data_IF_090592610019
#
_entry.id   IF_090592610019
#
_cell.length_a   1.000
_cell.length_b   1.000
_cell.length_c   1.000
_cell.angle_alpha   90.00
_cell.angle_beta   90.00
_cell.angle_gamma   90.00
#
_symmetry.space_group_name_H-M   'P 1'
#
loop_
_entity.id
_entity.type
_entity.pdbx_description
1 polymer ?
#
# COMPACT_ATOMS: atom_id res chain seq x y z
N UNK A 1 -49.12 -31.04 15.00
CA UNK A 1 -48.16 -29.70 15.50
C UNK A 1 -46.41 -30.41 16.03
N UNK A 2 -46.26 -31.02 15.67
CA UNK A 2 -44.67 -31.26 15.61
C UNK A 2 -43.76 -30.24 14.64
N UNK A 3 -44.26 -30.15 13.65
CA UNK A 3 -43.32 -29.83 12.36
C UNK A 3 -43.38 -28.70 12.46
N UNK A 4 -44.20 -27.90 12.75
CA UNK A 4 -43.92 -26.44 12.75
C UNK A 4 -43.75 -26.05 14.25
N UNK A 5 -43.49 -26.87 15.26
CA UNK A 5 -42.49 -26.62 16.36
C UNK A 5 -40.85 -27.02 16.12
N UNK A 6 -40.44 -27.92 15.54
CA UNK A 6 -39.62 -28.38 14.86
C UNK A 6 -38.62 -27.09 14.21
N UNK A 7 -39.54 -26.58 12.88
CA UNK A 7 -38.80 -25.56 12.10
C UNK A 7 -38.21 -24.16 12.98
N UNK A 8 -39.50 -23.86 13.97
CA UNK A 8 -39.12 -22.71 14.52
C UNK A 8 -37.44 -23.41 15.50
N UNK A 9 -37.73 -24.41 15.72
CA UNK A 9 -36.61 -24.37 16.77
C UNK A 9 -35.30 -24.66 16.54
N UNK A 10 -35.21 -25.13 14.89
CA UNK A 10 -33.96 -25.26 13.78
C UNK A 10 -34.01 -23.47 13.34
N UNK A 11 -34.66 -22.69 13.14
CA UNK A 11 -34.64 -21.21 12.87
C UNK A 11 -33.87 -20.65 14.11
N UNK A 12 -34.34 -21.19 15.05
CA UNK A 12 -33.67 -19.92 16.44
C UNK A 12 -32.30 -20.65 16.83
N UNK A 13 -31.76 -21.78 16.75
CA UNK A 13 -30.65 -22.57 16.62
C UNK A 13 -29.80 -21.76 15.35
N UNK A 14 -30.31 -22.10 14.58
CA UNK A 14 -29.26 -21.18 13.52
C UNK A 14 -29.22 -19.69 13.80
N UNK A 15 -30.49 -19.20 14.07
CA UNK A 15 -30.28 -17.83 14.26
C UNK A 15 -29.17 -17.22 15.61
N UNK A 16 -29.19 -18.09 16.35
CA UNK A 16 -28.32 -18.09 17.64
C UNK A 16 -26.71 -18.41 17.50
N UNK A 17 -26.24 -19.55 16.56
CA UNK A 17 -25.45 -20.07 15.85
C UNK A 17 -24.59 -18.37 14.73
N UNK A 18 -25.50 -17.69 14.44
CA UNK A 18 -24.99 -17.07 13.47
C UNK A 18 -24.83 -15.43 14.64
N UNK A 19 -25.43 -15.34 15.43
CA UNK A 19 -25.11 -14.83 16.47
C UNK A 19 -23.85 -14.66 17.23
N UNK A 20 -23.54 -15.83 17.45
CA UNK A 20 -22.29 -16.51 18.11
C UNK A 20 -21.20 -16.39 17.29
N UNK A 21 -21.42 -16.72 16.01
CA UNK A 21 -19.90 -16.47 15.01
C UNK A 21 -20.15 -14.65 15.23
N UNK A 22 -20.94 -14.10 14.51
CA UNK A 22 -20.78 -12.98 14.85
C UNK A 22 -20.10 -12.30 15.81
N UNK A 23 -20.53 -12.42 17.00
CA UNK A 23 -19.71 -11.80 18.07
C UNK A 23 -18.21 -12.45 18.75
N UNK A 24 -17.95 -13.45 18.03
CA UNK A 24 -16.69 -13.46 17.95
C UNK A 24 -15.93 -13.33 16.62
N UNK A 25 -16.37 -12.98 15.58
CA UNK A 25 -15.85 -12.06 14.46
C UNK A 25 -15.33 -10.53 15.08
N UNK A 26 -16.66 -10.15 15.64
CA UNK A 26 -16.45 -8.55 15.75
C UNK A 26 -15.22 -8.64 17.31
N UNK A 27 -14.83 -9.93 18.01
CA UNK A 27 -14.22 -9.87 18.90
C UNK A 27 -12.74 -10.00 18.08
N UNK A 28 -12.71 -10.84 17.69
CA UNK A 28 -11.33 -11.19 16.62
C UNK A 28 -11.05 -9.73 16.33
N UNK A 29 -11.61 -9.05 14.97
CA UNK A 29 -11.39 -8.05 14.75
C UNK A 29 -11.25 -6.71 15.86
N UNK A 30 -11.80 -6.79 16.53
CA UNK A 30 -11.27 -5.69 17.29
C UNK A 30 -10.00 -6.21 18.41
N UNK A 31 -9.36 -7.22 18.77
CA UNK A 31 -8.52 -7.34 19.15
C UNK A 31 -7.14 -7.26 18.32
N UNK A 32 -7.12 -7.86 16.63
CA UNK A 32 -6.82 -7.64 16.16
C UNK A 32 -6.38 -5.86 15.58
N UNK A 33 -7.23 -4.91 15.72
CA UNK A 33 -7.15 -3.58 15.52
C UNK A 33 -5.95 -3.06 16.72
N UNK A 34 -6.55 -3.51 18.31
CA UNK A 34 -6.12 -3.19 19.06
C UNK A 34 -4.20 -3.81 19.04
N UNK A 35 -4.37 -4.70 18.62
CA UNK A 35 -2.78 -5.51 18.49
C UNK A 35 -2.00 -3.95 17.21
N UNK A 36 -2.53 -3.92 16.12
CA UNK A 36 -1.77 -2.81 15.47
C UNK A 36 -1.97 -1.75 15.83
N UNK A 37 -2.39 -1.29 16.49
CA UNK A 37 -2.87 -0.23 17.58
C UNK A 37 -1.39 -0.14 18.21
N UNK A 38 -1.22 -1.12 19.11
CA UNK A 38 -0.01 -1.35 19.83
C UNK A 38 1.44 -1.22 19.74
N UNK A 39 1.56 -1.96 18.28
CA UNK A 39 2.53 -2.35 17.37
C UNK A 39 2.78 -1.06 16.94
N UNK A 40 1.94 0.21 16.26
CA UNK A 40 2.04 1.59 15.73
C UNK A 40 2.72 2.11 17.24
N UNK A 41 2.26 2.25 18.39
CA UNK A 41 2.84 2.99 19.49
C UNK A 41 4.02 2.14 19.80
N UNK A 42 4.01 1.04 19.77
CA UNK A 42 5.86 0.72 20.27
C UNK A 42 7.06 1.26 18.79
N UNK A 43 6.69 1.05 17.62
CA UNK A 43 7.73 1.70 16.99
C UNK A 43 7.57 3.14 16.42
N UNK A 44 6.61 4.11 16.44
CA UNK A 44 6.35 5.55 16.95
C UNK A 44 7.43 6.11 18.14
N UNK A 45 7.62 5.22 19.33
CA UNK A 45 8.45 5.26 20.13
C UNK A 45 9.85 5.32 19.50
N UNK A 46 10.09 4.29 19.19
CA UNK A 46 11.78 3.71 18.20
C UNK A 46 12.47 4.74 18.03
N UNK A 47 13.66 4.63 18.70
CA UNK A 47 14.56 5.63 18.13
C UNK A 47 15.08 4.98 16.84
N UNK A 48 15.25 4.10 16.32
CA UNK A 48 15.26 3.82 14.90
C UNK A 48 14.65 4.93 13.73
N UNK A 49 12.59 3.84 14.21
CA UNK A 49 11.70 4.82 13.67
C UNK A 49 12.25 6.34 13.38
N UNK A 50 12.13 6.73 14.69
CA UNK A 50 12.81 8.21 14.26
C UNK A 50 13.62 8.87 13.82
N UNK A 51 14.98 8.09 13.37
CA UNK A 51 15.96 8.52 12.83
C UNK A 51 15.49 8.39 11.64
N UNK A 52 15.24 7.31 11.11
CA UNK A 52 14.20 6.59 9.64
C UNK A 52 14.05 7.64 9.35
N UNK A 53 12.69 8.05 9.79
CA UNK A 53 12.19 8.90 9.24
C UNK A 53 12.72 10.61 9.26
N UNK A 54 13.36 10.69 9.65
CA UNK A 54 14.37 12.65 9.73
C UNK A 54 15.55 12.13 8.35
N UNK A 55 15.79 10.90 8.30
CA UNK A 55 16.61 10.41 7.32
C UNK A 55 15.72 10.62 5.83
N UNK A 56 14.67 10.05 5.90
CA UNK A 56 13.94 10.05 4.89
C UNK A 56 13.06 11.37 4.53
N UNK A 57 12.95 12.06 5.38
CA UNK A 57 12.77 13.47 5.22
C UNK A 57 13.38 14.41 4.41
N UNK A 58 14.83 14.35 4.91
CA UNK A 58 15.80 14.76 4.74
C UNK A 58 16.41 14.75 3.59
N UNK A 59 16.04 13.29 3.09
CA UNK A 59 16.31 13.03 1.38
C UNK A 59 15.35 13.45 0.41
N UNK A 60 14.12 13.01 1.04
CA UNK A 60 12.82 13.01 -0.23
C UNK A 60 13.17 14.89 -0.58
N UNK A 61 13.63 15.48 0.50
CA UNK A 61 13.36 17.52 0.41
C UNK A 61 14.45 17.48 -0.44
N UNK A 62 15.51 16.61 -0.74
CA UNK A 62 16.93 16.64 -1.45
C UNK A 62 15.99 16.42 -2.77
N UNK A 63 15.51 15.09 -3.22
CA UNK A 63 15.43 14.66 -3.98
C UNK A 63 14.27 15.43 -4.92
N UNK A 64 13.25 16.44 -4.17
CA UNK A 64 12.84 17.26 -4.42
C UNK A 64 12.78 18.65 -4.96
N UNK A 65 14.41 18.80 -4.61
CA UNK A 65 14.90 20.19 -4.86
C UNK A 65 15.96 20.34 -6.18
N UNK A 66 16.46 18.60 -6.30
CA UNK A 66 17.32 18.10 -7.35
C UNK A 66 16.39 18.05 -8.91
N UNK A 67 14.92 17.15 -8.37
CA UNK A 67 14.09 17.37 -9.92
C UNK A 67 13.32 18.52 -10.13
N UNK A 68 13.29 19.70 -9.02
CA UNK A 68 12.64 20.69 -9.54
C UNK A 68 13.67 21.25 -10.20
N UNK A 69 15.18 21.52 -10.13
CA UNK A 69 16.42 22.04 -11.03
C UNK A 69 16.38 21.26 -12.38
N UNK A 70 15.61 20.08 -12.42
CA UNK A 70 16.51 19.10 -13.59
C UNK A 70 15.24 19.12 -14.37
N UNK A 71 13.85 18.97 -14.39
CA UNK A 71 12.61 19.54 -15.07
C UNK A 71 12.37 18.45 -15.77
N UNK A 72 12.78 16.91 -15.71
CA UNK A 72 13.36 15.86 -16.43
C UNK A 72 11.58 14.90 -16.20
N UNK A 73 10.56 15.18 -15.09
CA UNK A 73 9.78 14.49 -14.63
C UNK A 73 8.98 14.23 -15.67
N UNK A 74 8.21 14.79 -16.54
CA UNK A 74 7.35 15.22 -17.00
C UNK A 74 7.57 14.49 -18.29
N UNK A 75 8.46 13.85 -18.95
CA UNK A 75 8.56 12.95 -19.68
C UNK A 75 8.41 11.37 -19.38
N UNK A 76 8.65 11.21 -17.78
CA UNK A 76 8.43 10.01 -17.31
C UNK A 76 6.84 9.63 -17.07
N UNK A 77 5.91 10.52 -17.38
CA UNK A 77 4.33 10.08 -17.21
C UNK A 77 3.91 10.77 -18.79
N UNK A 78 4.69 10.72 -19.83
CA UNK A 78 3.76 11.01 -20.97
C UNK A 78 3.39 9.04 -21.64
N UNK A 79 2.71 9.48 -22.05
CA UNK A 79 2.23 7.70 -23.03
C UNK A 79 3.25 7.32 -23.63
N UNK A 80 3.52 6.44 -23.80
CA UNK A 80 4.44 5.47 -24.06
C UNK A 80 5.77 5.41 -22.91
N UNK A 81 5.53 6.35 -21.89
CA UNK A 81 6.78 6.07 -20.98
C UNK A 81 6.24 4.50 -20.26
N UNK A 82 7.12 3.94 -19.56
CA UNK A 82 6.91 2.94 -18.49
C UNK A 82 6.43 2.73 -17.58
N UNK A 83 6.38 4.77 -16.88
CA UNK A 83 4.99 4.38 -15.68
C UNK A 83 3.63 4.84 -16.23
N UNK A 84 3.84 5.41 -17.90
CA UNK A 84 2.33 5.26 -18.22
C UNK A 84 1.25 3.76 -18.15
N UNK A 85 2.44 3.13 -19.19
CA UNK A 85 2.36 2.00 -19.54
C UNK A 85 1.98 1.16 -18.73
N UNK A 86 2.82 1.03 -16.93
CA UNK A 86 1.73 0.18 -16.45
C UNK A 86 0.99 0.54 -15.48
N UNK A 87 0.27 1.87 -15.13
CA UNK A 87 -1.12 2.55 -14.96
C UNK A 87 -2.03 1.93 -15.87
N UNK A 88 -1.61 1.77 -17.50
CA UNK A 88 -2.61 1.60 -18.49
C UNK A 88 -2.86 0.04 -18.75
N UNK A 89 -1.39 -0.57 -18.24
CA UNK A 89 -1.98 -2.31 -19.07
C UNK A 89 -1.73 -3.27 -17.06
N UNK A 90 -1.54 -2.76 -15.74
CA UNK A 90 -1.42 -3.18 -15.24
C UNK A 90 -2.51 -2.68 -13.89
N UNK A 91 -2.18 -1.51 -13.76
CA UNK A 91 -3.21 -0.66 -12.78
C UNK A 91 -4.70 -0.66 -12.69
N UNK A 92 -5.13 0.01 -13.69
CA UNK A 92 -6.11 0.21 -14.66
C UNK A 92 -7.35 -0.54 -14.21
N UNK A 93 -6.62 -1.65 -15.00
CA UNK A 93 -7.39 -3.09 -15.36
C UNK A 93 -7.87 -3.72 -14.04
N UNK A 94 -7.36 -3.66 -13.50
CA UNK A 94 -6.98 -4.82 -12.02
C UNK A 94 -8.30 -3.50 -10.97
N UNK A 95 -8.16 -2.21 -11.16
CA UNK A 95 -9.27 -1.48 -10.51
C UNK A 95 -10.39 -1.57 -10.75
N UNK A 96 -10.50 -1.38 -12.54
CA UNK A 96 -12.01 -1.34 -12.84
C UNK A 96 -12.81 -2.69 -12.73
N UNK A 97 -11.46 -4.21 -12.33
CA UNK A 97 -12.40 -5.39 -12.29
C UNK A 97 -12.29 -5.68 -10.79
N UNK A 98 -11.92 -4.58 -9.67
CA UNK A 98 -12.74 -4.44 -8.64
C UNK A 98 -13.58 -3.74 -8.21
N UNK A 99 -13.61 -2.39 -8.86
CA UNK A 99 -14.79 -1.52 -9.01
C UNK A 99 -16.09 -1.97 -9.63
N UNK A 100 -15.81 -2.42 -10.89
CA UNK A 100 -16.95 -2.48 -11.87
C UNK A 100 -17.43 -1.38 -12.58
N UNK A 101 -16.43 -0.66 -12.36
CA UNK A 101 -16.60 0.90 -12.91
C UNK A 101 -15.24 1.13 -13.88
N UNK A 102 -15.97 2.15 -15.22
CA UNK A 102 -14.62 2.65 -15.75
C UNK A 102 -14.17 4.04 -15.70
N UNK A 103 -13.02 3.75 -15.22
CA UNK A 103 -11.75 5.18 -15.06
C UNK A 103 -11.10 5.62 -16.00
N UNK A 104 -11.15 6.95 -16.17
CA UNK A 104 -9.96 7.66 -16.93
C UNK A 104 -8.59 7.68 -15.97
N UNK A 105 -7.70 7.34 -16.93
CA UNK A 105 -6.34 6.95 -16.38
C UNK A 105 -5.77 8.13 -15.77
N UNK A 106 -5.91 9.54 -16.38
CA UNK A 106 -5.23 10.67 -15.74
C UNK A 106 -5.55 11.13 -14.43
N UNK A 107 -6.78 10.83 -13.91
CA UNK A 107 -7.30 10.70 -12.56
C UNK A 107 -6.25 10.36 -11.47
N UNK A 108 -5.31 8.80 -11.79
CA UNK A 108 -4.56 8.54 -11.25
C UNK A 108 -3.10 8.65 -11.35
N UNK A 109 -2.53 9.43 -12.54
CA UNK A 109 -1.60 9.56 -12.75
C UNK A 109 -0.46 10.44 -11.44
N UNK A 110 0.43 10.42 -11.19
CA UNK A 110 1.06 11.29 -10.18
C UNK A 110 1.52 12.81 -10.73
N UNK A 111 1.16 13.51 -9.99
CA UNK A 111 1.29 14.83 -10.39
C UNK A 111 2.00 15.83 -9.46
N UNK A 112 2.92 14.94 -8.65
CA UNK A 112 4.21 15.85 -8.44
C UNK A 112 5.39 14.82 -8.99
N UNK A 113 6.32 15.75 -8.89
CA UNK A 113 7.71 15.34 -9.27
C UNK A 113 8.27 14.17 -8.71
N UNK A 114 8.53 14.72 -7.76
CA UNK A 114 9.00 12.92 -6.73
C UNK A 114 7.96 11.95 -6.76
N UNK A 115 6.92 12.02 -6.84
CA UNK A 115 5.72 10.92 -6.89
C UNK A 115 5.77 10.43 -8.17
N UNK A 116 5.80 10.99 -9.02
CA UNK A 116 6.37 10.90 -10.80
C UNK A 116 7.66 10.11 -10.66
N UNK A 117 8.83 10.51 -10.46
CA UNK A 117 10.16 9.76 -9.98
C UNK A 117 10.18 8.16 -9.22
N UNK A 118 9.71 8.43 -8.38
CA UNK A 118 10.08 7.47 -6.93
C UNK A 118 8.69 5.85 -7.42
N UNK A 119 7.94 6.57 -8.32
CA UNK A 119 7.01 5.51 -8.83
C UNK A 119 7.23 4.87 -9.81
N UNK A 120 8.22 5.87 -11.04
CA UNK A 120 8.79 5.39 -12.11
C UNK A 120 9.58 4.29 -11.48
N UNK A 121 10.53 4.89 -11.18
CA UNK A 121 11.69 3.67 -10.10
C UNK A 121 11.02 2.36 -9.65
N UNK A 122 10.58 2.68 -8.65
CA UNK A 122 10.19 1.67 -7.47
C UNK A 122 8.95 0.71 -8.10
N UNK A 123 8.10 1.14 -9.09
CA UNK A 123 7.03 0.33 -9.61
C UNK A 123 7.10 0.31 -10.88
N UNK A 124 7.18 0.99 -11.68
CA UNK A 124 6.93 0.68 -13.18
C UNK A 124 8.43 -0.16 -13.60
N UNK A 125 9.48 0.47 -13.30
CA UNK A 125 10.81 -0.01 -13.55
C UNK A 125 11.15 -1.50 -12.62
N UNK A 126 10.30 -1.62 -11.40
CA UNK A 126 10.59 -2.37 -10.99
C UNK A 126 10.42 -4.14 -11.41
N UNK A 127 11.44 -4.86 -11.25
CA UNK A 127 10.89 -5.99 -12.49
C UNK A 127 10.19 -7.23 -11.40
N UNK A 128 9.70 -6.97 -10.54
CA UNK A 128 9.06 -7.67 -9.53
C UNK A 128 7.71 -7.41 -9.66
N UNK A 129 6.68 -8.71 -9.60
CA UNK A 129 5.33 -8.90 -10.08
C UNK A 129 4.43 -7.89 -9.06
N UNK A 130 3.55 -7.47 -9.28
CA UNK A 130 2.58 -7.00 -8.56
C UNK A 130 2.15 -7.82 -7.58
N UNK A 131 2.15 -7.16 -6.58
CA UNK A 131 1.97 -7.97 -4.94
C UNK A 131 3.50 -8.30 -4.52
N UNK A 132 4.43 -8.14 -5.44
CA UNK A 132 5.74 -7.72 -4.68
C UNK A 132 7.02 -7.23 -4.97
N UNK A 133 6.12 -5.82 -5.05
CA UNK A 133 7.10 -4.78 -5.26
C UNK A 133 7.96 -3.70 -3.97
N UNK A 134 7.10 -4.87 -3.33
CA UNK A 134 8.11 -4.17 -1.79
C UNK A 134 9.16 -5.38 -1.67
N UNK A 135 9.69 -6.03 -2.38
CA UNK A 135 11.00 -6.84 -2.64
C UNK A 135 12.15 -5.44 -2.96
N UNK A 136 12.35 -4.64 -3.67
CA UNK A 136 13.36 -4.21 -3.96
C UNK A 136 13.68 -3.39 -2.55
N UNK A 137 14.71 -3.23 -2.62
CA UNK A 137 15.49 -2.92 -1.40
C UNK A 137 16.31 -0.92 -2.15
N UNK A 138 16.89 -1.09 -2.64
CA UNK A 138 17.22 0.17 -3.70
C UNK A 138 16.85 0.53 -5.20
N UNK A 139 16.88 0.98 -5.99
CA UNK A 139 15.88 1.50 -7.21
C UNK A 139 17.47 1.68 -8.02
N UNK A 140 18.91 1.84 -7.59
CA UNK A 140 20.02 2.08 -8.01
C UNK A 140 20.34 3.27 -8.73
N UNK A 141 19.12 4.27 -8.36
CA UNK A 141 19.54 5.14 -9.36
C UNK A 141 20.43 6.45 -9.12
N UNK A 142 20.96 6.10 -7.76
CA UNK A 142 21.91 6.93 -7.03
C UNK A 142 21.21 8.06 -6.69
N UNK A 143 20.45 8.71 -5.81
CA UNK A 143 19.30 9.36 -5.17
C UNK A 143 19.91 9.08 -3.89
N UNK A 144 19.89 10.13 -3.37
CA UNK A 144 20.00 10.18 -1.46
C UNK A 144 18.87 9.20 -1.26
N UNK A 145 17.88 9.31 -1.86
CA UNK A 145 16.63 8.24 -1.25
C UNK A 145 16.36 7.06 -1.15
N UNK A 146 16.71 6.56 -2.54
CA UNK A 146 17.06 5.00 -2.23
C UNK A 146 18.58 4.75 -1.51
N UNK A 147 19.82 5.31 -1.26
CA UNK A 147 19.94 5.28 0.21
C UNK A 147 19.69 4.75 1.30
N UNK A 148 18.95 5.55 2.01
CA UNK A 148 17.84 5.47 2.76
C UNK A 148 16.70 4.69 2.85
N UNK A 149 16.49 4.20 1.74
CA UNK A 149 15.57 3.23 1.23
C UNK A 149 16.28 1.93 1.95
N UNK A 150 17.23 1.73 1.27
CA UNK A 150 17.99 0.46 1.97
C UNK A 150 18.20 -0.08 2.68
N UNK A 151 18.83 1.43 3.62
CA UNK A 151 18.97 0.91 4.63
C UNK A 151 18.24 0.64 6.02
N UNK A 152 17.15 0.81 5.77
CA UNK A 152 15.65 0.85 6.50
C UNK A 152 14.57 0.06 6.24
N UNK A 153 15.13 -0.31 4.61
CA UNK A 153 13.57 -1.37 4.10
C UNK A 153 13.96 -2.90 4.64
N UNK A 154 14.68 -3.52 4.91
CA UNK A 154 14.57 -4.64 5.13
C UNK A 154 14.16 -4.63 6.90
N UNK A 155 14.79 -3.85 7.74
CA UNK A 155 13.79 -3.79 9.14
C UNK A 155 12.17 -3.15 9.10
N UNK A 156 11.97 -2.25 8.30
CA UNK A 156 10.26 -2.22 8.19
C UNK A 156 9.49 -2.91 7.12
N UNK A 157 10.18 -4.01 6.47
CA UNK A 157 9.42 -5.16 5.65
C UNK A 157 9.42 -6.27 6.89
N UNK A 158 10.25 -6.24 8.14
CA UNK A 158 10.12 -7.38 8.78
C UNK A 158 8.91 -7.39 9.79
N UNK A 159 8.13 -6.46 10.18
CA UNK A 159 7.02 -5.94 10.66
C UNK A 159 5.71 -6.57 9.39
N UNK A 160 5.67 -6.36 8.07
CA UNK A 160 4.57 -6.84 7.62
C UNK A 160 4.33 -8.35 7.17
#
# INVERSE_FOLDING_TARGET
MSYQSGKRALEEFSFNQLTAIRAIKSNQMHNYLGFIEAQIQTLSQSRMTIDAMQEYKSAFTALSQELAAAKGTTEMVKAGSPLFSYYESEFLPRLEKGSRETHELDQFLPNSDVAIYLQHHYIAKNAAPVGSKDEMNNAQDGSAYSAVHEKYHAIFRSYL
#
